data_IF_898595381020
#
_entry.id   IF_898595381020
#
_cell.length_a   1.000
_cell.length_b   1.000
_cell.length_c   1.000
_cell.angle_alpha   90.00
_cell.angle_beta   90.00
_cell.angle_gamma   90.00
#
_symmetry.space_group_name_H-M   'P 1'
#
loop_
_entity.id
_entity.type
_entity.pdbx_description
1 polymer ?
#
# COMPACT_ATOMS: atom_id res chain seq x y z
N UNK A 1 20.38 77.88 -13.57
CA UNK A 1 21.82 76.66 -13.69
C UNK A 1 21.95 76.29 -12.73
N UNK A 2 20.92 75.60 -12.02
CA UNK A 2 21.01 74.87 -10.38
C UNK A 2 22.06 73.71 -9.90
N UNK A 3 22.53 74.80 -8.52
CA UNK A 3 21.42 74.18 -7.31
C UNK A 3 20.74 72.99 -6.69
N UNK A 4 22.23 71.87 -5.97
CA UNK A 4 21.53 72.40 -4.34
C UNK A 4 20.41 71.20 -3.47
N UNK A 5 20.65 70.39 -2.86
CA UNK A 5 22.07 70.18 -1.63
C UNK A 5 22.16 69.11 -1.74
N UNK A 6 22.65 68.12 -0.59
CA UNK A 6 22.92 68.26 0.61
C UNK A 6 22.09 67.63 1.58
N UNK A 7 21.85 66.94 2.83
CA UNK A 7 23.21 67.12 3.57
C UNK A 7 22.78 66.62 5.19
N UNK A 8 23.45 65.72 5.76
CA UNK A 8 22.93 65.20 7.55
C UNK A 8 21.45 64.35 7.89
N UNK A 9 21.86 64.13 9.13
CA UNK A 9 22.35 63.38 9.53
C UNK A 9 21.81 63.51 11.03
N UNK A 10 21.58 62.43 12.12
CA UNK A 10 21.09 62.00 13.35
C UNK A 10 21.06 61.12 14.45
N UNK A 11 21.22 61.13 15.47
CA UNK A 11 21.49 60.14 16.69
C UNK A 11 20.35 59.38 17.46
N UNK A 12 20.30 58.73 18.34
CA UNK A 12 19.63 57.86 19.21
C UNK A 12 18.70 57.04 19.34
N UNK A 13 18.22 55.68 19.95
CA UNK A 13 18.30 55.49 21.22
C UNK A 13 16.90 55.47 21.80
N UNK A 14 16.25 54.98 23.26
CA UNK A 14 16.66 53.83 24.08
C UNK A 14 17.00 52.40 23.19
N UNK A 15 16.23 51.37 23.43
CA UNK A 15 15.66 50.48 25.40
C UNK A 15 15.65 49.23 25.32
N UNK A 16 16.65 48.59 25.94
CA UNK A 16 16.70 48.15 27.48
C UNK A 16 15.70 46.98 27.86
N UNK A 17 16.37 46.11 28.27
CA UNK A 17 15.84 44.54 28.96
C UNK A 17 14.89 44.60 30.20
N UNK A 18 14.49 43.71 30.72
CA UNK A 18 15.29 42.36 31.18
C UNK A 18 14.64 41.26 30.83
N UNK A 19 14.50 39.52 30.96
CA UNK A 19 15.49 38.85 32.37
C UNK A 19 14.11 38.42 32.82
N UNK A 20 13.89 37.32 34.21
CA UNK A 20 14.72 35.87 33.79
C UNK A 20 13.75 35.26 34.81
N UNK A 21 14.47 33.78 34.96
CA UNK A 21 14.01 32.74 35.87
C UNK A 21 13.04 32.85 36.52
N UNK A 22 12.06 31.53 37.06
CA UNK A 22 12.01 30.46 37.38
C UNK A 22 11.36 29.46 37.96
N UNK A 23 11.48 28.35 38.07
CA UNK A 23 11.11 27.08 38.59
C UNK A 23 9.27 27.17 39.59
N UNK A 24 9.10 25.40 39.38
CA UNK A 24 8.35 24.79 41.10
C UNK A 24 6.91 24.89 40.50
N UNK A 25 6.11 23.36 40.30
CA UNK A 25 5.49 22.34 40.49
C UNK A 25 4.60 23.20 42.07
N UNK A 26 3.19 22.84 42.30
CA UNK A 26 2.76 21.92 42.91
C UNK A 26 1.81 21.60 42.51
N UNK A 27 0.94 20.19 43.31
CA UNK A 27 -0.57 19.34 42.80
C UNK A 27 -2.30 20.34 43.51
N UNK A 28 -2.95 20.23 42.33
CA UNK A 28 -4.01 20.23 42.95
C UNK A 28 -5.34 19.49 41.67
N UNK A 29 -5.82 18.80 42.72
CA UNK A 29 -7.24 18.52 42.06
C UNK A 29 -8.29 18.71 42.78
N UNK A 30 -9.36 19.01 42.57
CA UNK A 30 -10.65 18.09 42.19
C UNK A 30 -11.86 18.71 41.58
N UNK A 31 -12.94 17.53 41.15
CA UNK A 31 -14.23 16.89 40.92
C UNK A 31 -14.51 17.80 39.59
N UNK A 32 -15.25 17.21 38.69
CA UNK A 32 -16.81 17.12 37.60
C UNK A 32 -17.20 18.47 37.42
N UNK A 33 -17.46 18.92 36.24
CA UNK A 33 -18.28 19.46 35.65
C UNK A 33 -18.60 18.92 34.46
N UNK A 34 -20.45 18.70 34.60
CA UNK A 34 -21.20 17.64 33.20
C UNK A 34 -21.62 18.38 32.45
N UNK A 35 -21.22 18.18 30.94
CA UNK A 35 -21.71 19.42 29.94
C UNK A 35 -21.85 18.57 28.84
N UNK A 36 -22.90 17.91 28.20
CA UNK A 36 -23.35 17.62 26.49
C UNK A 36 -22.26 17.97 25.35
N UNK A 37 -21.84 16.78 24.36
CA UNK A 37 -22.37 17.24 23.12
C UNK A 37 -21.42 18.23 22.84
N UNK A 38 -20.19 18.03 22.01
CA UNK A 38 -19.85 19.11 20.84
C UNK A 38 -18.79 17.43 20.14
N UNK A 39 -19.53 16.88 19.13
CA UNK A 39 -18.83 16.27 17.85
C UNK A 39 -17.81 17.05 17.25
N UNK A 40 -16.80 16.99 18.20
CA UNK A 40 -15.43 17.59 17.13
C UNK A 40 -15.59 17.10 15.48
N UNK A 41 -15.18 17.55 14.91
CA UNK A 41 -14.97 16.97 13.14
C UNK A 41 -13.77 16.33 13.51
N UNK A 42 -14.04 15.00 12.48
CA UNK A 42 -12.64 13.83 12.30
C UNK A 42 -11.75 14.82 11.72
N UNK A 43 -10.83 15.44 12.63
CA UNK A 43 -9.67 15.92 12.12
C UNK A 43 -9.33 15.22 10.94
N UNK A 44 -8.66 16.10 9.54
CA UNK A 44 -8.11 15.34 8.17
C UNK A 44 -6.74 15.38 8.50
N UNK A 45 -6.48 14.29 9.52
CA UNK A 45 -4.78 13.90 9.99
C UNK A 45 -4.23 14.14 8.52
N UNK A 46 -3.50 14.18 8.38
CA UNK A 46 -2.54 14.71 7.08
C UNK A 46 -2.10 14.03 6.36
N UNK A 47 -2.61 13.24 5.96
CA UNK A 47 -2.12 11.58 5.73
C UNK A 47 -1.13 11.62 4.53
N UNK A 48 0.24 10.68 4.94
CA UNK A 48 1.10 10.51 4.28
C UNK A 48 0.68 10.47 2.46
N UNK A 49 1.39 11.40 1.65
CA UNK A 49 1.38 10.97 0.03
C UNK A 49 1.44 9.61 -0.84
N UNK A 50 2.80 8.80 0.73
CA UNK A 50 3.36 7.53 0.89
C UNK A 50 2.32 6.73 1.20
N UNK A 51 1.22 6.92 1.68
CA UNK A 51 0.54 5.79 2.11
C UNK A 51 0.03 4.38 1.40
N UNK A 52 0.16 3.02 1.74
CA UNK A 52 -0.42 2.12 1.52
C UNK A 52 -1.37 1.71 2.12
N UNK A 53 -2.48 2.28 2.75
CA UNK A 53 -3.70 2.36 3.67
C UNK A 53 -4.64 2.99 2.98
N UNK A 54 -6.10 2.92 3.25
CA UNK A 54 -7.05 3.37 3.58
C UNK A 54 -6.96 4.60 3.85
N UNK A 55 -7.78 5.95 4.15
CA UNK A 55 -8.10 6.99 5.42
C UNK A 55 -8.17 6.32 6.62
N UNK A 56 -8.35 5.68 7.01
CA UNK A 56 -8.44 4.90 8.77
C UNK A 56 -7.03 4.41 9.14
N UNK A 57 -5.83 4.23 7.74
CA UNK A 57 -5.01 3.91 8.29
C UNK A 57 -4.16 2.51 8.84
N UNK A 58 -5.85 1.34 9.10
CA UNK A 58 -5.80 0.15 8.76
C UNK A 58 -5.95 -0.81 7.68
N UNK A 59 -6.78 -0.29 6.26
CA UNK A 59 -7.10 -1.32 5.70
C UNK A 59 -6.04 -0.91 4.29
N UNK A 60 -5.61 -2.36 4.09
CA UNK A 60 -4.36 -2.35 3.45
C UNK A 60 -5.15 -2.08 2.18
N UNK A 61 -4.33 -1.00 0.77
CA UNK A 61 -4.71 -1.32 -0.85
C UNK A 61 -4.21 -2.46 -1.44
N UNK A 62 -5.11 -2.92 -1.94
CA UNK A 62 -4.37 -4.63 -2.85
C UNK A 62 -4.54 -4.22 -4.02
N UNK A 63 -5.26 -3.38 -4.75
CA UNK A 63 -5.39 -2.33 -5.87
C UNK A 63 -6.38 -1.29 -6.46
N UNK A 64 -5.91 -0.56 -7.04
CA UNK A 64 -6.26 0.73 -7.30
C UNK A 64 -6.82 0.48 -9.02
N UNK A 65 -8.05 1.21 -8.55
CA UNK A 65 -8.71 1.15 -10.50
C UNK A 65 -8.94 2.54 -10.91
N UNK A 66 -8.76 3.11 -12.10
CA UNK A 66 -8.54 5.14 -12.06
C UNK A 66 -9.53 5.30 -13.28
N UNK A 67 -10.34 6.67 -13.43
CA UNK A 67 -10.78 6.82 -14.50
C UNK A 67 -11.09 8.44 -14.31
N UNK A 68 -11.29 8.75 -15.91
CA UNK A 68 -11.79 10.59 -16.01
C UNK A 68 -13.21 10.67 -16.57
N UNK A 69 -13.73 11.07 -15.77
CA UNK A 69 -15.15 11.73 -15.88
C UNK A 69 -15.44 12.04 -17.33
N UNK A 70 -15.55 11.74 -18.54
CA UNK A 70 -15.97 12.26 -19.65
C UNK A 70 -17.57 13.11 -19.55
N UNK A 71 -17.85 14.20 -20.33
CA UNK A 71 -18.86 15.03 -19.66
C UNK A 71 -20.48 13.86 -20.40
N UNK A 72 -19.90 13.36 -21.59
CA UNK A 72 -20.77 12.64 -22.39
C UNK A 72 -21.05 11.28 -21.80
N UNK A 73 -20.77 11.04 -20.09
CA UNK A 73 -20.30 9.24 -19.94
C UNK A 73 -21.18 8.61 -19.10
N UNK A 74 -22.47 8.93 -18.89
CA UNK A 74 -23.21 8.20 -18.41
C UNK A 74 -23.31 6.59 -18.71
N UNK A 75 -23.27 6.21 -19.50
CA UNK A 75 -23.13 4.82 -19.59
C UNK A 75 -21.88 4.24 -19.27
N UNK A 76 -20.91 5.14 -19.32
CA UNK A 76 -19.67 4.52 -18.48
C UNK A 76 -19.69 4.86 -16.75
N UNK A 77 -20.23 6.08 -16.50
CA UNK A 77 -20.55 6.17 -15.00
C UNK A 77 -21.64 4.92 -14.56
N UNK A 78 -22.60 4.60 -15.18
CA UNK A 78 -23.53 3.55 -15.00
C UNK A 78 -23.04 2.41 -14.65
N UNK A 79 -21.91 1.86 -15.62
CA UNK A 79 -21.09 0.57 -15.77
C UNK A 79 -20.02 0.70 -14.12
N UNK A 80 -19.18 1.67 -14.46
CA UNK A 80 -18.81 2.01 -13.06
C UNK A 80 -19.41 1.61 -11.22
N UNK A 81 -20.92 2.42 -11.41
CA UNK A 81 -21.43 2.16 -10.33
C UNK A 81 -21.62 0.08 -9.98
N UNK A 82 -22.45 -0.25 -10.72
CA UNK A 82 -22.86 -1.55 -11.00
C UNK A 82 -21.71 -2.62 -10.94
N UNK A 83 -20.34 -2.07 -11.55
CA UNK A 83 -19.42 -3.32 -11.19
C UNK A 83 -19.01 -3.10 -9.82
N UNK A 84 -18.57 -1.41 -9.70
CA UNK A 84 -17.89 -1.34 -7.47
C UNK A 84 -19.35 -1.79 -6.90
N UNK A 85 -20.67 -1.76 -6.74
CA UNK A 85 -21.42 -2.44 -6.30
C UNK A 85 -21.96 -4.13 -6.63
N UNK A 86 -21.09 -4.80 -7.29
CA UNK A 86 -21.03 -6.04 -7.54
C UNK A 86 -19.88 -6.59 -7.05
N UNK A 87 -18.49 -5.46 -7.09
CA UNK A 87 -17.53 -5.95 -6.13
C UNK A 87 -17.43 -6.00 -4.25
N UNK A 88 -18.42 -5.09 -3.94
CA UNK A 88 -18.60 -5.01 -2.66
C UNK A 88 -19.84 -5.90 -2.30
N UNK A 89 -20.87 -6.54 -3.28
CA UNK A 89 -21.72 -7.75 -3.23
C UNK A 89 -20.73 -9.16 -2.87
N UNK A 90 -19.55 -8.80 -3.30
CA UNK A 90 -18.66 -9.98 -2.93
C UNK A 90 -17.70 -9.88 -1.63
N UNK A 91 -17.63 -8.87 -1.14
CA UNK A 91 -17.45 -8.65 0.05
C UNK A 91 -15.84 -7.61 0.14
N UNK A 92 -15.81 -7.02 -0.97
CA UNK A 92 -14.20 -6.39 -1.43
C UNK A 92 -14.32 -5.12 -0.93
N UNK A 93 -13.70 -4.50 -0.10
CA UNK A 93 -13.98 -2.90 0.18
C UNK A 93 -13.41 -1.67 -0.91
N UNK A 94 -14.06 -0.57 -0.65
CA UNK A 94 -13.68 -0.05 -1.55
C UNK A 94 -13.78 1.71 -0.91
N UNK A 95 -12.88 2.44 -1.20
CA UNK A 95 -12.44 4.15 -0.89
C UNK A 95 -12.13 4.76 -2.04
N UNK A 96 -13.19 5.62 -2.54
CA UNK A 96 -12.88 6.49 -4.09
C UNK A 96 -12.12 7.99 -3.20
N UNK A 97 -10.94 8.18 -3.96
CA UNK A 97 -10.51 9.65 -3.94
C UNK A 97 -11.56 10.67 -4.90
N UNK A 98 -11.68 11.32 -4.80
CA UNK A 98 -11.94 12.41 -5.74
C UNK A 98 -10.65 13.19 -6.79
N UNK A 99 -11.52 13.51 -7.85
CA UNK A 99 -10.23 13.85 -9.03
C UNK A 99 -9.76 15.37 -8.52
N UNK A 100 -9.99 16.14 -7.17
CA UNK A 100 -9.27 17.58 -6.72
C UNK A 100 -8.43 16.63 -6.16
N UNK A 101 -7.61 15.18 -5.21
CA UNK A 101 -7.05 14.97 -4.75
C UNK A 101 -5.48 14.74 -5.58
N UNK A 102 -6.07 14.54 -7.12
CA UNK A 102 -5.36 14.31 -8.16
C UNK A 102 -4.04 14.98 -8.82
N UNK A 103 -2.86 15.05 -9.43
CA UNK A 103 -2.03 15.86 -9.80
C UNK A 103 -2.55 16.40 -11.12
N UNK A 104 -3.38 15.77 -11.42
CA UNK A 104 -3.87 16.31 -13.22
C UNK A 104 -5.23 17.42 -13.05
N UNK A 105 -5.75 17.75 -11.41
CA UNK A 105 -7.23 17.32 -11.50
C UNK A 105 -9.08 16.64 -11.85
N UNK A 106 -8.33 15.61 -12.24
CA UNK A 106 -9.04 14.76 -13.52
C UNK A 106 -9.18 13.56 -12.85
N UNK A 107 -8.04 12.71 -12.68
CA UNK A 107 -8.21 11.48 -12.68
C UNK A 107 -8.55 11.19 -11.03
N UNK A 108 -9.87 10.25 -11.26
CA UNK A 108 -10.37 9.62 -9.82
C UNK A 108 -9.74 8.21 -9.55
N UNK A 109 -9.59 7.70 -8.24
CA UNK A 109 -8.80 6.55 -7.65
C UNK A 109 -9.95 6.03 -6.97
N UNK A 110 -9.94 4.60 -7.27
CA UNK A 110 -10.72 3.86 -6.45
C UNK A 110 -10.18 2.70 -5.90
N UNK A 111 -9.69 2.94 -4.80
CA UNK A 111 -8.84 1.78 -3.78
C UNK A 111 -9.80 1.05 -3.57
N UNK A 112 -9.21 -0.50 -3.76
CA UNK A 112 -9.84 -1.60 -3.34
C UNK A 112 -8.96 -2.43 -2.22
N UNK A 113 -9.76 -2.64 -1.29
CA UNK A 113 -9.45 -3.55 -0.38
C UNK A 113 -9.55 -5.32 -0.23
N UNK A 114 -8.98 -6.06 -0.09
CA UNK A 114 -9.95 -7.58 0.36
C UNK A 114 -9.73 -8.26 2.16
N UNK A 115 -10.74 -8.05 2.50
CA UNK A 115 -10.67 -8.83 3.87
C UNK A 115 -10.26 -10.26 4.02
N UNK A 116 -9.68 -10.53 5.41
CA UNK A 116 -9.27 -11.64 5.74
C UNK A 116 -10.62 -12.71 4.82
N UNK A 117 -11.73 -12.75 5.18
CA UNK A 117 -12.72 -14.01 4.58
C UNK A 117 -12.69 -13.63 2.67
N UNK A 118 -12.51 -12.62 2.31
CA UNK A 118 -12.79 -12.91 1.02
C UNK A 118 -11.41 -13.47 0.56
N UNK A 119 -10.26 -13.08 1.07
CA UNK A 119 -8.77 -13.64 0.45
C UNK A 119 -8.88 -15.11 1.19
N UNK A 120 -8.95 -15.60 2.33
CA UNK A 120 -8.82 -16.99 2.29
C UNK A 120 -10.31 -17.68 1.48
N UNK A 121 -11.10 -17.27 1.15
CA UNK A 121 -12.06 -18.37 0.05
C UNK A 121 -11.92 -17.84 -1.38
N UNK A 122 -11.25 -17.15 -1.52
CA UNK A 122 -10.30 -17.02 -2.93
C UNK A 122 -8.95 -17.95 -2.99
N UNK A 123 -8.62 -17.28 -1.93
CA UNK A 123 -7.49 -18.65 -1.62
C UNK A 123 -7.76 -20.45 -1.76
N UNK A 124 -8.18 -20.80 -1.35
CA UNK A 124 -8.82 -21.70 -1.04
C UNK A 124 -9.19 -22.20 -2.46
N UNK A 125 -9.71 -21.60 -3.43
CA UNK A 125 -10.87 -21.88 -4.60
C UNK A 125 -9.32 -21.59 -5.81
N UNK A 126 -8.19 -20.82 -6.14
CA UNK A 126 -6.57 -20.82 -6.25
C UNK A 126 -5.63 -21.43 -6.12
N UNK A 127 -6.78 -22.16 -4.75
CA UNK A 127 -5.35 -23.41 -4.13
C UNK A 127 -3.75 -22.78 -4.19
N UNK A 128 -4.09 -21.85 -3.45
CA UNK A 128 -2.51 -20.94 -2.65
C UNK A 128 -1.83 -21.99 -2.21
N UNK A 129 -0.49 -22.09 -2.29
CA UNK A 129 0.09 -22.60 -1.36
C UNK A 129 0.80 -21.27 -0.26
N UNK A 130 0.51 -22.01 0.77
CA UNK A 130 1.33 -21.21 1.97
C UNK A 130 1.28 -22.29 2.98
N UNK A 131 2.37 -21.34 4.04
CA UNK A 131 3.18 -22.56 4.92
C UNK A 131 2.34 -22.87 5.81
N UNK A 132 2.69 -24.31 5.86
CA UNK A 132 2.20 -25.18 7.24
C UNK A 132 3.27 -25.82 8.45
N UNK A 133 4.89 -25.93 8.08
CA UNK A 133 5.85 -26.23 8.81
C UNK A 133 7.00 -25.99 8.62
N UNK A 134 8.06 -25.17 9.49
CA UNK A 134 8.94 -24.74 8.83
C UNK A 134 10.01 -26.08 8.17
N UNK A 135 10.68 -25.55 7.30
CA UNK A 135 11.90 -26.78 6.76
C UNK A 135 12.71 -27.20 7.95
N UNK A 136 12.86 -28.25 8.15
CA UNK A 136 13.85 -29.43 9.35
C UNK A 136 14.67 -29.90 8.37
N UNK A 137 14.47 -29.91 7.44
CA UNK A 137 15.91 -30.66 6.61
C UNK A 137 17.60 -29.53 6.66
N UNK A 138 18.28 -30.30 7.02
CA UNK A 138 19.35 -29.57 7.49
C UNK A 138 20.35 -28.77 6.15
N UNK A 139 20.36 -27.73 5.70
CA UNK A 139 21.04 -27.15 4.47
C UNK A 139 22.44 -27.87 4.69
N UNK A 140 22.83 -28.32 2.98
CA UNK A 140 23.82 -29.25 2.69
C UNK A 140 25.15 -28.63 1.86
N UNK A 141 25.25 -27.24 2.39
CA UNK A 141 25.82 -26.07 1.27
C UNK A 141 27.26 -25.58 1.50
N UNK A 142 28.03 -27.20 2.20
CA UNK A 142 29.75 -27.49 2.18
C UNK A 142 29.95 -27.19 0.68
N UNK A 143 30.11 -26.61 0.06
CA UNK A 143 30.81 -25.85 -1.25
C UNK A 143 32.12 -25.33 -1.26
N UNK A 144 33.17 -26.44 -2.00
CA UNK A 144 34.61 -26.41 -1.48
C UNK A 144 34.83 -25.21 -2.42
N UNK A 145 35.91 -24.55 -1.80
CA UNK A 145 36.30 -23.19 -2.07
C UNK A 145 35.45 -22.18 -2.50
N UNK A 146 34.54 -22.46 -1.52
CA UNK A 146 33.26 -21.15 -1.57
C UNK A 146 33.92 -19.79 -1.39
N UNK A 147 35.10 -19.24 -1.16
CA UNK A 147 35.76 -17.88 -0.95
C UNK A 147 35.73 -17.24 -2.05
N UNK A 148 35.90 -17.96 -3.26
CA UNK A 148 35.99 -17.62 -4.91
C UNK A 148 34.03 -16.95 -5.39
N UNK A 149 33.52 -17.29 -5.07
CA UNK A 149 32.44 -16.40 -5.02
C UNK A 149 31.74 -15.70 -4.21
N UNK A 150 32.21 -15.10 -3.07
CA UNK A 150 32.27 -14.51 -2.30
C UNK A 150 31.76 -12.73 -2.90
N UNK A 151 32.92 -12.32 -4.16
CA UNK A 151 32.69 -11.43 -4.45
C UNK A 151 31.19 -10.88 -5.47
N UNK A 152 30.50 -12.06 -5.42
CA UNK A 152 29.66 -12.45 -6.23
C UNK A 152 28.42 -12.34 -5.30
N UNK A 153 28.19 -12.81 -4.60
CA UNK A 153 27.49 -13.11 -3.52
C UNK A 153 26.72 -12.07 -2.98
N UNK A 154 25.30 -12.28 -2.56
CA UNK A 154 24.96 -11.16 -1.73
C UNK A 154 25.17 -11.32 -0.36
N UNK A 155 24.15 -10.57 0.64
CA UNK A 155 24.47 -10.77 2.05
C UNK A 155 23.09 -12.26 2.22
N UNK A 156 23.70 -12.83 3.28
CA UNK A 156 22.23 -13.98 3.57
C UNK A 156 20.89 -13.68 3.53
N UNK A 157 20.80 -12.55 4.73
CA UNK A 157 19.55 -12.28 4.83
C UNK A 157 18.87 -11.56 3.78
N UNK A 158 19.28 -11.68 2.44
CA UNK A 158 19.10 -10.74 0.87
C UNK A 158 18.46 -12.03 0.10
N UNK A 159 19.66 -12.72 0.06
CA UNK A 159 19.39 -14.05 -0.75
C UNK A 159 18.14 -14.93 0.29
N UNK A 160 18.23 -15.28 1.94
CA UNK A 160 17.28 -15.83 2.78
C UNK A 160 16.47 -15.13 3.89
N UNK A 161 15.61 -14.40 3.50
CA UNK A 161 15.22 -13.11 4.63
C UNK A 161 13.93 -14.21 5.42
N UNK A 162 13.53 -14.65 5.20
CA UNK A 162 12.92 -15.57 5.93
C UNK A 162 13.29 -16.92 5.72
N UNK A 163 13.30 -18.56 7.04
CA UNK A 163 13.04 -19.46 6.44
C UNK A 163 12.47 -20.48 5.52
N UNK A 164 13.04 -21.50 5.06
CA UNK A 164 12.20 -22.06 4.64
C UNK A 164 11.39 -22.72 4.67
N UNK A 165 9.96 -22.72 4.04
CA UNK A 165 8.76 -23.69 4.65
C UNK A 165 7.98 -24.62 3.99
N UNK A 166 7.60 -25.54 4.32
CA UNK A 166 6.87 -26.74 3.61
C UNK A 166 5.19 -26.22 3.22
N UNK A 167 5.25 -25.95 2.19
CA UNK A 167 3.98 -25.19 1.74
C UNK A 167 3.06 -26.50 1.28
N UNK A 168 1.33 -25.75 1.28
CA UNK A 168 0.19 -27.18 1.32
C UNK A 168 -0.73 -25.71 0.93
N UNK A 169 -1.16 -26.29 -0.56
CA UNK A 169 -2.69 -25.92 -1.07
C UNK A 169 -3.56 -25.06 0.05
N UNK A 170 -3.92 -24.04 0.27
CA UNK A 170 -4.78 -23.29 1.44
C UNK A 170 -5.84 -24.16 1.13
N UNK A 171 -6.93 -24.43 2.44
CA UNK A 171 -8.32 -25.19 2.24
C UNK A 171 -8.83 -24.19 3.79
N UNK A 172 -9.90 -23.34 3.26
CA UNK A 172 -10.52 -22.52 4.30
C UNK A 172 -11.12 -23.52 5.29
N UNK A 173 -11.45 -24.87 5.68
CA UNK A 173 -12.20 -25.74 6.16
C UNK A 173 -11.01 -26.56 7.41
N UNK A 174 -9.47 -25.90 7.00
CA UNK A 174 -8.39 -26.52 7.96
C UNK A 174 -7.07 -25.32 8.43
N UNK A 175 -8.00 -23.95 8.56
CA UNK A 175 -6.82 -22.84 9.08
C UNK A 175 -6.31 -23.72 10.09
N UNK A 176 -6.28 -24.41 11.02
CA UNK A 176 -5.19 -24.89 12.11
C UNK A 176 -4.44 -25.66 11.55
N UNK A 177 -4.00 -26.11 10.40
CA UNK A 177 -2.85 -26.97 9.74
C UNK A 177 -1.88 -25.53 9.30
N UNK A 178 -2.21 -24.52 9.56
CA UNK A 178 -1.11 -23.61 8.82
C UNK A 178 -0.49 -22.46 9.45
N UNK A 179 0.68 -22.25 9.19
CA UNK A 179 1.25 -21.48 10.33
C UNK A 179 0.59 -19.76 10.28
N UNK A 180 -0.49 -19.49 10.51
CA UNK A 180 -1.43 -18.41 10.61
C UNK A 180 -1.04 -17.84 11.97
N UNK A 181 0.01 -16.58 11.94
CA UNK A 181 0.33 -16.09 13.38
C UNK A 181 -0.81 -14.77 13.56
N UNK A 182 -0.80 -13.88 12.50
CA UNK A 182 -1.72 -12.95 11.74
C UNK A 182 -2.36 -12.87 10.40
N UNK A 183 -3.32 -12.52 10.43
CA UNK A 183 -4.16 -12.78 8.97
C UNK A 183 -3.84 -11.36 8.20
N UNK A 184 -3.67 -10.22 8.72
CA UNK A 184 -3.36 -9.28 8.20
C UNK A 184 -2.21 -9.28 7.03
N UNK A 185 -1.21 -9.57 7.41
CA UNK A 185 0.14 -10.74 7.05
C UNK A 185 0.26 -11.71 6.36
N UNK A 186 -0.35 -12.92 6.54
CA UNK A 186 -0.38 -14.21 6.06
C UNK A 186 -0.34 -14.53 4.77
N UNK A 187 -1.11 -13.64 3.94
CA UNK A 187 -0.90 -13.61 2.95
C UNK A 187 -0.12 -12.00 2.32
N UNK A 188 1.10 -12.91 1.81
CA UNK A 188 1.78 -11.36 1.09
C UNK A 188 1.20 -10.34 0.53
N UNK A 189 1.34 -9.23 0.02
CA UNK A 189 0.71 -8.18 -0.91
C UNK A 189 0.92 -9.28 -2.40
N UNK A 190 1.69 -9.29 -2.54
CA UNK A 190 1.56 -10.20 -4.40
C UNK A 190 0.42 -11.10 -4.45
N UNK A 191 0.26 -11.62 -3.11
CA UNK A 191 -0.70 -12.85 -3.34
C UNK A 191 -2.14 -12.36 -3.18
N UNK A 192 -2.35 -11.30 -2.35
CA UNK A 192 -3.85 -10.43 -2.19
C UNK A 192 -3.77 -9.49 -3.07
N UNK A 193 -2.70 -9.03 -3.98
CA UNK A 193 -3.08 -8.69 -5.32
C UNK A 193 -3.67 -9.46 -6.28
N UNK A 194 -2.94 -10.81 -6.36
CA UNK A 194 -3.36 -11.68 -7.51
C UNK A 194 -4.98 -12.39 -7.38
N UNK A 195 -5.47 -12.29 -6.14
CA UNK A 195 -6.48 -12.63 -5.17
C UNK A 195 -7.98 -11.20 -6.11
N UNK A 196 -7.07 -9.91 -5.48
CA UNK A 196 -8.20 -9.12 -6.28
C UNK A 196 -8.42 -9.01 -8.13
N UNK A 197 -7.05 -9.27 -8.82
CA UNK A 197 -7.17 -9.27 -9.87
C UNK A 197 -8.40 -10.28 -10.43
N UNK A 198 -8.06 -11.70 -10.11
CA UNK A 198 -8.72 -12.83 -10.39
C UNK A 198 -10.12 -12.44 -10.13
N UNK A 199 -10.93 -11.62 -9.11
CA UNK A 199 -12.41 -11.36 -8.43
C UNK A 199 -12.42 -10.21 -9.38
N UNK A 200 -11.55 -9.08 -9.42
CA UNK A 200 -12.02 -7.81 -10.78
C UNK A 200 -12.24 -8.95 -12.49
N UNK A 201 -11.18 -10.03 -12.60
CA UNK A 201 -11.61 -10.65 -13.81
C UNK A 201 -12.45 -11.42 -14.11
N UNK A 202 -13.27 -11.41 -13.11
CA UNK A 202 -14.49 -11.89 -13.08
C UNK A 202 -16.01 -11.49 -12.69
N UNK A 203 -16.00 -10.31 -12.37
CA UNK A 203 -17.02 -9.62 -11.64
C UNK A 203 -18.11 -9.08 -13.02
N UNK A 204 -19.38 -9.23 -12.71
CA UNK A 204 -20.10 -8.24 -13.97
C UNK A 204 -20.37 -6.87 -13.88
N UNK A 205 -20.25 -6.12 -14.49
CA UNK A 205 -20.76 -4.53 -14.90
C UNK A 205 -21.67 -4.69 -15.25
N UNK A 206 -22.92 -5.49 -15.18
CA UNK A 206 -24.47 -5.29 -15.71
C UNK A 206 -25.17 -5.98 -14.68
N UNK A 207 -26.44 -5.04 -14.09
CA UNK A 207 -27.17 -5.98 -13.23
C UNK A 207 -27.85 -7.28 -14.09
N UNK A 208 -27.90 -7.71 -12.37
CA UNK A 208 -28.09 -9.47 -12.54
C UNK A 208 -29.63 -10.20 -13.16
N UNK A 209 -30.42 -8.78 -13.79
CA UNK A 209 -31.45 -8.89 -14.63
C UNK A 209 -31.11 -9.55 -16.52
N UNK A 210 -30.00 -8.87 -16.10
CA UNK A 210 -29.47 -9.57 -18.04
C UNK A 210 -28.73 -11.07 -17.92
N UNK A 211 -29.29 -11.41 -18.91
CA UNK A 211 -28.90 -12.99 -19.13
C UNK A 211 -27.57 -13.21 -20.00
N UNK A 212 -26.83 -11.93 -20.30
CA UNK A 212 -25.84 -11.71 -21.15
C UNK A 212 -24.77 -12.32 -19.76
N UNK A 213 -24.34 -13.42 -19.78
CA UNK A 213 -23.26 -13.99 -18.34
C UNK A 213 -21.73 -13.80 -19.35
N UNK A 214 -21.49 -12.87 -20.40
CA UNK A 214 -20.17 -12.58 -20.90
C UNK A 214 -20.16 -11.28 -20.56
N UNK A 215 -20.70 -10.32 -20.16
CA UNK A 215 -20.04 -9.00 -19.56
C UNK A 215 -19.90 -8.87 -18.13
N UNK A 216 -18.65 -9.54 -18.22
CA UNK A 216 -17.62 -9.58 -16.62
C UNK A 216 -15.87 -8.99 -17.26
N UNK A 217 -15.48 -8.52 -16.26
CA UNK A 217 -13.85 -7.99 -15.90
C UNK A 217 -13.48 -6.93 -16.19
N UNK A 218 -12.50 -6.66 -15.22
CA UNK A 218 -12.06 -5.10 -15.81
C UNK A 218 -11.44 -5.31 -16.62
N UNK A 219 -10.49 -6.38 -17.54
CA UNK A 219 -10.28 -6.24 -18.98
C UNK A 219 -11.48 -5.59 -20.38
N UNK A 220 -12.47 -5.63 -19.96
CA UNK A 220 -13.36 -5.21 -20.84
C UNK A 220 -13.64 -3.87 -20.51
N UNK A 221 -13.93 -3.36 -19.42
CA UNK A 221 -14.05 -2.00 -18.76
C UNK A 221 -12.75 -1.23 -18.96
N UNK A 222 -11.42 -1.63 -19.23
CA UNK A 222 -10.55 -0.87 -19.28
C UNK A 222 -10.32 -0.63 -21.55
N UNK A 223 -10.76 -1.89 -21.60
CA UNK A 223 -10.90 -2.06 -23.38
C UNK A 223 -12.08 -0.60 -23.74
N UNK A 224 -13.13 -0.49 -22.98
CA UNK A 224 -14.03 0.59 -23.43
C UNK A 224 -13.86 1.57 -22.93
N UNK A 225 -12.89 2.33 -22.53
CA UNK A 225 -12.60 3.76 -21.83
C UNK A 225 -13.30 3.41 -20.55
N UNK A 226 -14.04 2.69 -19.87
CA UNK A 226 -14.99 3.38 -18.77
C UNK A 226 -13.93 3.14 -17.33
N UNK A 227 -12.74 2.17 -17.24
CA UNK A 227 -11.38 2.66 -16.43
C UNK A 227 -10.26 3.65 -17.50
N UNK A 228 -9.64 4.07 -16.84
CA UNK A 228 -8.34 4.64 -17.52
C UNK A 228 -7.16 3.39 -17.76
N UNK A 229 -6.86 2.92 -15.91
CA UNK A 229 -6.02 2.01 -15.73
C UNK A 229 -6.59 1.06 -14.45
N UNK A 230 -6.11 0.24 -14.58
CA UNK A 230 -6.08 -0.90 -12.99
C UNK A 230 -4.99 -1.76 -12.83
N UNK A 231 -4.21 -1.58 -11.41
CA UNK A 231 -3.13 -1.74 -11.01
C UNK A 231 -3.22 -2.35 -9.28
N UNK A 232 -1.81 -3.16 -9.25
CA UNK A 232 -2.19 -3.31 -7.37
C UNK A 232 -0.92 -2.30 -7.03
N UNK A 233 -0.96 -1.82 -5.82
CA UNK A 233 -0.23 -0.73 -5.34
C UNK A 233 1.32 -0.94 -5.14
N UNK A 234 2.27 -0.98 -4.82
CA UNK A 234 3.31 -0.91 -4.55
C UNK A 234 3.56 -0.29 -3.33
N UNK A 235 4.73 -0.88 -2.17
CA UNK A 235 4.87 -1.05 -1.25
C UNK A 235 5.65 0.52 -0.94
N UNK A 236 6.46 0.47 -1.77
CA UNK A 236 7.06 2.46 -1.13
C UNK A 236 7.86 2.88 -3.19
N UNK A 237 8.64 3.99 -3.01
CA UNK A 237 9.68 4.48 -4.06
C UNK A 237 10.59 3.90 -3.90
N UNK A 238 11.62 3.31 -5.24
CA UNK A 238 12.20 2.02 -5.14
C UNK A 238 13.82 3.05 -5.16
N UNK A 239 14.13 4.24 -4.71
CA UNK A 239 15.32 4.96 -4.31
C UNK A 239 15.00 5.58 -3.33
N UNK A 240 14.19 5.18 -2.30
CA UNK A 240 13.97 5.77 -1.46
C UNK A 240 13.39 4.70 -0.46
N UNK A 241 13.46 4.04 0.75
CA UNK A 241 13.35 2.87 1.86
C UNK A 241 11.92 3.89 2.22
N UNK A 242 10.92 3.40 2.70
CA UNK A 242 9.87 3.98 3.44
C UNK A 242 10.30 4.53 4.96
N UNK A 243 9.60 5.38 5.74
CA UNK A 243 9.93 6.02 6.61
C UNK A 243 8.76 5.13 7.99
N UNK A 244 8.10 4.41 7.11
CA UNK A 244 7.12 3.68 8.19
C UNK A 244 7.80 2.18 8.35
N UNK A 245 7.62 2.24 9.77
CA UNK A 245 8.35 0.87 9.97
C UNK A 245 7.56 -0.17 9.57
N UNK A 246 5.75 -0.43 9.80
CA UNK A 246 5.12 -1.69 9.06
C UNK A 246 5.50 -1.56 7.24
N UNK A 247 6.47 -0.79 6.81
CA UNK A 247 6.71 -1.20 5.38
C UNK A 247 7.98 -1.62 4.67
N UNK A 248 8.37 -2.80 5.19
CA UNK A 248 9.42 -3.62 4.28
C UNK A 248 10.30 -2.94 3.38
N UNK A 249 9.76 -2.35 2.71
CA UNK A 249 10.32 -1.53 1.50
C UNK A 249 10.89 -2.62 0.85
N UNK A 250 9.97 -3.85 0.10
CA UNK A 250 10.72 -4.86 -0.78
C UNK A 250 11.16 -4.41 -1.72
N UNK A 251 11.08 -3.29 -2.69
CA UNK A 251 11.12 -2.84 -4.26
C UNK A 251 12.40 -1.58 -3.73
N UNK A 252 12.51 -1.14 -2.23
CA UNK A 252 13.97 -0.73 -2.35
C UNK A 252 15.06 -1.47 -2.24
N UNK A 253 14.93 -2.60 -1.66
CA UNK A 253 15.89 -3.73 -1.08
C UNK A 253 16.18 -4.07 -2.75
N UNK A 254 15.06 -4.77 -3.46
CA UNK A 254 15.07 -5.32 -4.99
C UNK A 254 16.00 -4.16 -5.62
N UNK A 255 15.66 -3.06 -5.76
CA UNK A 255 16.18 -2.29 -6.54
C UNK A 255 17.61 -2.10 -6.14
N UNK A 256 17.93 -2.13 -4.61
CA UNK A 256 19.33 -2.01 -3.89
C UNK A 256 20.52 -2.99 -4.19
N UNK A 257 19.76 -4.62 -4.47
CA UNK A 257 20.55 -5.61 -4.28
C UNK A 257 20.53 -6.01 -5.73
N UNK A 258 19.59 -6.08 -7.01
CA UNK A 258 19.00 -6.78 -7.89
C UNK A 258 19.66 -5.46 -9.13
N UNK A 259 18.33 -4.70 -8.98
CA UNK A 259 17.82 -4.13 -10.53
C UNK A 259 18.57 -3.06 -10.47
N UNK A 260 19.50 -2.67 -9.75
CA UNK A 260 20.90 -1.36 -10.47
C UNK A 260 21.01 -1.97 -11.01
N UNK A 261 22.17 -0.80 -12.11
CA UNK A 261 23.25 -1.69 -12.69
C UNK A 261 24.48 -2.10 -12.30
N UNK A 262 24.86 -1.77 -10.68
CA UNK A 262 26.00 -2.00 -9.86
C UNK A 262 26.33 -3.68 -9.57
N UNK A 263 25.15 -4.26 -9.49
CA UNK A 263 24.52 -5.75 -9.75
C UNK A 263 24.52 -6.67 -10.64
N UNK A 264 24.74 -6.53 -11.57
CA UNK A 264 24.69 -6.84 -13.26
C UNK A 264 25.61 -8.44 -12.93
N UNK A 265 27.04 -8.51 -11.88
CA UNK A 265 27.80 -9.63 -11.91
C UNK A 265 27.44 -10.11 -10.28
N UNK A 266 26.43 -10.40 -9.56
CA UNK A 266 25.63 -10.96 -8.50
C UNK A 266 24.81 -11.79 -8.98
N UNK A 267 24.92 -12.72 -7.74
CA UNK A 267 24.10 -13.36 -7.70
C UNK A 267 22.55 -12.76 -7.59
N UNK A 268 21.41 -13.45 -8.44
CA UNK A 268 20.18 -13.15 -8.20
C UNK A 268 19.43 -13.30 -6.83
N UNK A 269 18.71 -12.67 -5.97
CA UNK A 269 18.21 -12.77 -4.32
C UNK A 269 16.66 -13.20 -5.17
N UNK A 270 16.45 -14.55 -5.20
CA UNK A 270 14.95 -15.09 -6.18
C UNK A 270 14.63 -15.48 -4.87
N UNK A 271 14.06 -15.31 -3.94
CA UNK A 271 13.11 -15.58 -2.46
C UNK A 271 12.91 -14.13 -2.82
N UNK A 272 13.19 -12.90 -2.94
CA UNK A 272 12.78 -11.50 -2.71
C UNK A 272 12.03 -11.23 -4.29
N UNK A 273 12.62 -11.90 -5.10
CA UNK A 273 12.37 -11.71 -6.14
C UNK A 273 10.92 -12.45 -6.15
N UNK A 274 10.99 -13.42 -5.84
CA UNK A 274 9.27 -14.01 -5.83
C UNK A 274 8.03 -13.99 -4.95
N UNK A 275 8.97 -12.77 -3.64
CA UNK A 275 7.70 -12.24 -2.63
C UNK A 275 6.97 -11.11 -3.62
N UNK A 276 7.57 -10.41 -4.12
CA UNK A 276 6.90 -8.35 -5.15
C UNK A 276 6.57 -9.24 -6.59
N UNK A 277 7.26 -10.33 -7.45
CA UNK A 277 7.39 -10.36 -8.72
C UNK A 277 5.98 -11.27 -9.43
N UNK A 278 5.60 -12.82 -8.55
CA UNK A 278 5.34 -13.74 -8.56
C UNK A 278 3.41 -13.41 -9.02
N UNK A 279 2.79 -12.20 -9.05
CA UNK A 279 1.90 -11.74 -9.05
C UNK A 279 1.25 -10.84 -9.72
N UNK A 280 2.39 -9.88 -11.25
CA UNK A 280 2.19 -9.70 -11.92
C UNK A 280 2.01 -10.37 -13.28
#
# INVERSE_FOLDING_TARGET
>A
MNRLTGRTGGDSLIEMSPTESFNDDINGYPQHGSSSAGQSPIDKQQHSKDSVFFRDGLRRIDFVLSYVDDKEGDRKQERRKVYESNLQKVGLELETEDKTESEDGKTYFVKIHAPWEVLATYADVLKIKVPFKANDIPDNSEMPMNWLSTPFRLPEHIMHPEPDFFTAPFDKSKSDFYLIDDKDTFFPPSTRNRIVFYILSRCSYISDVCIDKDKKGIKRLLNNGTYSAAFPLHDCRYWKKSRDANCESERYSLYRYWAGFRSFFKEQPLNLIRQDLKAK
#
